data_IF_476762493323
#
_entry.id   IF_476762493323
#
_cell.length_a   1.000
_cell.length_b   1.000
_cell.length_c   1.000
_cell.angle_alpha   90.00
_cell.angle_beta   90.00
_cell.angle_gamma   90.00
#
_symmetry.space_group_name_H-M   'P 1'
#
loop_
_entity.id
_entity.type
_entity.pdbx_description
1 polymer ?
#
# COMPACT_ATOMS: atom_id res chain seq x y z
N UNK A 1 5.86 -4.14 -54.78
CA UNK A 1 5.83 -2.94 -54.94
C UNK A 1 5.62 -2.17 -53.99
N UNK A 2 6.71 -1.37 -53.46
CA UNK A 2 7.07 -0.64 -52.22
C UNK A 2 6.89 0.69 -52.68
N UNK A 3 6.65 1.54 -52.31
CA UNK A 3 5.90 2.69 -52.90
C UNK A 3 6.73 4.03 -51.85
N UNK A 4 7.66 4.96 -52.98
CA UNK A 4 8.71 5.80 -52.78
C UNK A 4 7.95 6.65 -51.36
N UNK A 5 6.64 7.33 -51.45
CA UNK A 5 6.32 8.36 -50.83
C UNK A 5 6.40 8.56 -49.50
N UNK A 6 7.16 7.26 -48.50
CA UNK A 6 6.70 6.91 -46.99
C UNK A 6 7.82 7.31 -46.86
N UNK A 7 9.12 7.13 -47.87
CA UNK A 7 10.75 7.62 -47.05
C UNK A 7 10.77 9.20 -47.08
N UNK A 8 9.92 10.08 -47.84
CA UNK A 8 10.31 11.15 -47.17
C UNK A 8 9.65 12.17 -46.01
N UNK A 9 8.74 10.99 -45.37
CA UNK A 9 8.04 11.80 -44.05
C UNK A 9 9.42 11.45 -42.68
N UNK A 10 10.56 10.96 -42.71
CA UNK A 10 11.42 10.36 -41.54
C UNK A 10 12.89 11.46 -41.66
N UNK A 11 12.80 12.61 -42.63
CA UNK A 11 13.37 13.57 -42.35
C UNK A 11 13.34 14.61 -41.61
N UNK A 12 13.49 14.33 -40.70
CA UNK A 12 12.23 15.49 -39.23
C UNK A 12 13.49 15.82 -38.74
N UNK A 13 14.17 17.19 -38.98
CA UNK A 13 15.23 17.97 -38.47
C UNK A 13 15.98 17.55 -36.81
N UNK A 14 16.51 16.21 -37.02
CA UNK A 14 17.23 15.52 -35.56
C UNK A 14 17.74 16.72 -35.04
N UNK A 15 18.36 17.77 -35.35
CA UNK A 15 19.50 18.90 -34.23
C UNK A 15 18.19 20.04 -33.12
N UNK A 16 16.98 19.55 -33.20
CA UNK A 16 15.68 20.12 -32.08
C UNK A 16 15.74 18.87 -31.11
N UNK A 17 15.02 18.02 -31.41
CA UNK A 17 15.08 16.93 -30.32
C UNK A 17 16.37 16.78 -29.42
N UNK A 18 17.64 16.82 -29.69
CA UNK A 18 18.62 16.86 -29.05
C UNK A 18 18.67 17.76 -27.70
N UNK A 19 18.40 18.85 -28.19
CA UNK A 19 18.10 20.29 -27.09
C UNK A 19 17.16 20.25 -26.28
N UNK A 20 16.29 19.80 -26.30
CA UNK A 20 15.09 19.30 -25.41
C UNK A 20 14.99 18.33 -24.54
N UNK A 21 16.24 16.87 -24.78
CA UNK A 21 15.94 16.26 -24.37
C UNK A 21 16.97 16.13 -22.97
N UNK A 22 18.32 16.97 -23.34
CA UNK A 22 19.43 17.69 -22.62
C UNK A 22 18.91 18.30 -21.35
N UNK A 23 17.85 19.11 -21.63
CA UNK A 23 17.20 19.94 -20.73
C UNK A 23 16.42 19.23 -19.38
N UNK A 24 15.71 18.55 -20.25
CA UNK A 24 14.59 17.80 -19.66
C UNK A 24 15.40 16.48 -18.48
N UNK A 25 16.50 16.22 -18.83
CA UNK A 25 17.61 15.13 -18.01
C UNK A 25 18.19 15.99 -16.87
N UNK A 26 18.38 17.41 -16.94
CA UNK A 26 19.32 18.09 -16.16
C UNK A 26 18.43 19.08 -15.01
N UNK A 27 16.79 18.97 -15.43
CA UNK A 27 15.76 19.49 -14.71
C UNK A 27 15.77 18.21 -13.32
N UNK A 28 15.72 16.89 -13.77
CA UNK A 28 15.16 15.91 -12.52
C UNK A 28 16.71 15.86 -11.51
N UNK A 29 17.91 16.06 -12.13
CA UNK A 29 19.12 15.92 -10.66
C UNK A 29 18.71 16.98 -9.66
N UNK A 30 17.98 18.36 -10.23
CA UNK A 30 17.72 19.56 -8.88
C UNK A 30 16.35 19.41 -8.53
N UNK A 31 15.30 18.22 -8.06
CA UNK A 31 14.58 18.03 -7.36
C UNK A 31 15.67 17.67 -5.77
N UNK A 32 14.94 18.49 -5.13
CA UNK A 32 15.12 18.32 -3.46
C UNK A 32 14.54 16.94 -2.88
N UNK A 33 15.54 15.76 -3.12
CA UNK A 33 14.55 14.93 -2.33
C UNK A 33 14.46 15.65 -0.91
N UNK A 34 12.98 15.72 -0.66
CA UNK A 34 12.16 16.32 0.18
C UNK A 34 12.54 14.78 1.59
N UNK A 35 13.31 15.23 2.98
CA UNK A 35 13.40 14.49 3.80
C UNK A 35 12.06 13.66 4.35
N UNK A 36 11.93 12.34 4.50
CA UNK A 36 10.80 11.56 4.68
C UNK A 36 9.90 11.83 5.50
N UNK A 37 9.46 13.18 6.19
CA UNK A 37 8.44 13.42 7.34
C UNK A 37 8.17 12.17 7.95
N UNK A 38 8.37 12.37 9.22
CA UNK A 38 7.70 10.84 9.94
C UNK A 38 5.94 11.03 9.96
N UNK A 39 5.39 10.58 9.03
CA UNK A 39 3.67 10.32 9.10
C UNK A 39 3.54 10.60 9.77
N UNK A 40 2.71 10.85 10.95
CA UNK A 40 1.69 10.20 12.39
C UNK A 40 1.26 9.46 12.06
N UNK A 41 1.98 8.48 13.25
CA UNK A 41 0.92 6.74 13.15
C UNK A 41 -0.37 7.46 13.51
N UNK A 42 -1.13 6.71 12.47
CA UNK A 42 -2.59 6.45 12.79
C UNK A 42 -2.92 5.87 14.05
N UNK A 43 -3.81 6.54 14.73
CA UNK A 43 -4.18 6.07 16.03
C UNK A 43 -5.49 4.88 15.75
N UNK A 44 -6.13 4.31 16.69
CA UNK A 44 -6.95 3.26 16.76
C UNK A 44 -8.21 3.73 16.41
N UNK A 45 -9.04 4.76 17.29
CA UNK A 45 -10.14 5.79 16.75
C UNK A 45 -10.12 6.78 15.44
N UNK A 46 -8.86 6.39 14.85
CA UNK A 46 -8.52 6.80 13.55
C UNK A 46 -8.64 6.13 12.31
N UNK A 47 -8.33 4.98 12.70
CA UNK A 47 -8.67 3.87 12.33
C UNK A 47 -9.86 3.22 12.21
N UNK A 48 -10.85 3.01 13.30
CA UNK A 48 -11.86 2.82 13.20
C UNK A 48 -13.12 3.84 12.65
N UNK A 49 -12.47 4.88 12.66
CA UNK A 49 -13.48 5.72 11.48
C UNK A 49 -13.48 5.62 10.74
N UNK A 50 -11.96 5.42 9.97
CA UNK A 50 -11.77 5.07 8.41
C UNK A 50 -12.57 3.65 7.98
N UNK A 51 -12.32 2.82 8.74
CA UNK A 51 -12.73 1.78 8.48
C UNK A 51 -14.29 1.78 8.19
N UNK A 52 -14.91 2.78 9.30
CA UNK A 52 -16.52 2.88 9.25
C UNK A 52 -17.09 3.87 7.82
N UNK A 53 -16.08 4.83 7.59
CA UNK A 53 -16.10 5.91 6.39
C UNK A 53 -16.06 5.16 5.13
N UNK A 54 -15.12 3.79 5.12
CA UNK A 54 -14.81 2.84 3.96
C UNK A 54 -15.99 1.70 3.82
N UNK A 55 -16.71 1.35 4.74
CA UNK A 55 -17.94 0.76 4.98
C UNK A 55 -19.21 1.12 4.25
N UNK A 56 -19.51 2.84 4.91
CA UNK A 56 -20.53 3.65 4.55
C UNK A 56 -20.54 3.96 2.39
N UNK A 57 -19.68 3.07 2.42
CA UNK A 57 -19.28 3.47 0.75
C UNK A 57 -19.24 2.02 -0.10
N UNK A 58 -19.90 1.42 0.66
CA UNK A 58 -19.83 -0.25 0.39
C UNK A 58 -18.64 -0.89 -0.16
N UNK A 59 -17.53 -0.69 0.80
CA UNK A 59 -16.30 -1.19 0.66
C UNK A 59 -15.45 -0.91 -0.49
N UNK A 60 -15.80 0.48 -0.95
CA UNK A 60 -15.34 0.80 -2.33
C UNK A 60 -14.11 2.28 -1.82
N UNK A 61 -13.34 2.19 -2.54
CA UNK A 61 -12.90 4.07 -2.78
C UNK A 61 -11.86 3.96 -1.78
N UNK A 62 -11.12 4.93 -1.75
CA UNK A 62 -9.55 5.12 -1.11
C UNK A 62 -9.75 4.83 0.88
N UNK A 63 -10.93 4.86 1.43
CA UNK A 63 -11.23 4.90 2.36
C UNK A 63 -10.99 3.29 3.43
N UNK A 64 -11.77 2.74 2.27
CA UNK A 64 -12.03 1.24 2.17
C UNK A 64 -10.69 0.94 1.82
N UNK A 65 -9.79 1.46 1.28
CA UNK A 65 -8.44 0.19 0.48
C UNK A 65 -7.39 0.83 1.36
N UNK A 66 -7.75 1.78 2.22
CA UNK A 66 -6.83 1.78 3.64
C UNK A 66 -7.32 1.32 4.73
N UNK A 67 -8.60 0.69 5.30
CA UNK A 67 -8.97 -0.03 5.94
C UNK A 67 -8.49 -1.28 5.74
N UNK A 68 -8.60 -1.87 4.78
CA UNK A 68 -8.27 -3.07 4.39
C UNK A 68 -6.52 -3.35 4.68
N UNK A 69 -5.91 -2.18 3.92
CA UNK A 69 -4.41 -1.91 3.90
C UNK A 69 -3.33 -2.14 5.61
N UNK A 70 -4.41 -1.55 6.58
CA UNK A 70 -4.43 -1.39 7.83
C UNK A 70 -4.80 -2.50 8.68
N UNK A 71 -5.72 -3.12 8.35
CA UNK A 71 -6.39 -4.37 8.82
C UNK A 71 -5.55 -5.35 9.21
N UNK A 72 -5.27 -5.82 7.48
CA UNK A 72 -4.64 -7.20 6.63
C UNK A 72 -3.30 -6.50 5.55
N UNK A 73 -2.50 -5.94 6.61
CA UNK A 73 -1.01 -5.42 6.13
C UNK A 73 -0.21 -6.78 5.74
N UNK A 74 -0.22 -6.57 4.38
CA UNK A 74 0.27 -7.97 2.78
C UNK A 74 2.18 -8.08 3.80
N UNK A 75 2.07 -9.48 3.59
CA UNK A 75 3.86 -10.02 3.70
C UNK A 75 4.98 -8.83 3.36
N UNK A 76 5.20 -8.37 2.29
CA UNK A 76 5.76 -7.11 2.04
C UNK A 76 6.09 -5.75 2.94
N UNK A 77 4.85 -5.73 4.06
CA UNK A 77 5.51 -4.49 5.15
C UNK A 77 6.09 -5.25 6.05
N UNK A 78 5.91 -6.13 6.39
CA UNK A 78 6.39 -7.27 8.12
C UNK A 78 7.06 -8.30 8.15
N UNK A 79 7.52 -9.22 6.99
CA UNK A 79 8.28 -10.22 6.79
C UNK A 79 9.47 -9.51 6.50
N UNK A 80 10.76 -9.58 6.78
CA UNK A 80 12.07 -9.26 6.71
C UNK A 80 12.03 -10.96 5.88
N UNK A 81 13.22 -10.31 4.80
CA UNK A 81 13.68 -11.24 3.82
C UNK A 81 15.02 -12.56 4.70
N UNK A 82 14.24 -13.64 4.61
CA UNK A 82 14.75 -14.76 5.36
C UNK A 82 14.34 -15.12 6.75
N UNK A 83 13.20 -14.23 7.12
CA UNK A 83 12.38 -14.60 8.34
C UNK A 83 11.50 -15.05 8.24
N UNK A 84 11.05 -16.61 8.83
CA UNK A 84 9.65 -16.46 9.03
C UNK A 84 8.44 -15.05 9.32
N UNK A 85 7.28 -15.84 8.42
CA UNK A 85 6.16 -14.76 8.66
C UNK A 85 5.74 -14.54 9.82
N UNK A 86 5.59 -13.45 10.60
CA UNK A 86 5.10 -13.19 12.20
C UNK A 86 3.54 -13.72 12.28
N UNK A 87 3.10 -13.69 11.44
CA UNK A 87 1.55 -14.34 11.90
C UNK A 87 1.25 -15.15 10.10
N UNK A 88 0.44 -16.49 10.79
CA UNK A 88 -0.04 -17.73 9.43
C UNK A 88 -1.49 -17.14 9.69
N UNK A 89 -1.72 -16.62 8.93
CA UNK A 89 -3.60 -16.12 8.18
C UNK A 89 -3.86 -17.87 7.46
N UNK A 90 -4.80 -18.09 7.56
CA UNK A 90 -5.17 -19.27 6.66
C UNK A 90 -5.21 -19.33 5.24
N UNK A 91 -4.80 -19.90 4.08
CA UNK A 91 -4.33 -19.73 3.06
C UNK A 91 -5.70 -19.31 2.50
N UNK A 92 -5.30 -18.39 1.61
CA UNK A 92 -5.66 -17.57 0.69
C UNK A 92 -7.38 -17.81 -0.17
N UNK A 93 -8.20 -18.41 0.76
CA UNK A 93 -9.16 -18.34 0.04
C UNK A 93 -9.93 -16.84 0.26
N UNK A 94 -10.66 -16.10 -0.51
CA UNK A 94 -11.17 -14.95 0.00
C UNK A 94 -12.12 -14.70 0.90
N UNK A 95 -12.82 -16.06 1.07
CA UNK A 95 -13.78 -15.91 2.65
C UNK A 95 -12.87 -15.57 3.62
N UNK A 96 -11.75 -16.86 3.49
CA UNK A 96 -10.89 -16.72 4.85
C UNK A 96 -10.02 -15.35 5.31
N UNK A 97 -9.98 -13.88 4.09
CA UNK A 97 -9.36 -13.07 4.15
C UNK A 97 -10.70 -12.01 4.78
N UNK A 98 -11.47 -12.43 3.86
CA UNK A 98 -12.46 -11.23 4.85
C UNK A 98 -13.18 -11.53 6.61
N UNK A 99 -13.05 -12.56 6.59
CA UNK A 99 -13.18 -13.35 8.08
C UNK A 99 -11.81 -12.47 8.85
N UNK A 100 -11.09 -12.89 8.17
CA UNK A 100 -9.68 -12.24 8.69
C UNK A 100 -9.77 -11.17 9.47
N UNK A 101 -10.10 -10.09 8.46
CA UNK A 101 -10.46 -8.66 7.95
C UNK A 101 -11.72 -8.21 9.94
N UNK A 102 -12.86 -9.31 9.32
CA UNK A 102 -13.97 -9.06 10.03
C UNK A 102 -13.47 -8.95 11.88
N UNK A 103 -12.38 -10.23 12.18
CA UNK A 103 -12.31 -10.59 13.75
C UNK A 103 -11.06 -9.31 13.69
N UNK A 104 -10.26 -8.92 13.07
CA UNK A 104 -9.24 -7.83 13.33
C UNK A 104 -10.15 -6.70 13.68
N UNK A 105 -11.05 -6.35 13.13
CA UNK A 105 -11.78 -5.03 13.15
C UNK A 105 -12.48 -5.10 14.60
N UNK A 106 -13.23 -6.52 14.89
CA UNK A 106 -13.54 -6.58 16.44
C UNK A 106 -12.85 -6.28 17.39
N UNK A 107 -11.49 -7.33 17.12
CA UNK A 107 -10.77 -7.28 18.29
C UNK A 107 -10.17 -5.05 18.55
N UNK A 108 -10.13 -4.23 17.74
CA UNK A 108 -9.55 -3.26 17.68
C UNK A 108 -11.12 -2.12 18.15
N UNK A 109 -12.10 -2.56 18.33
CA UNK A 109 -12.94 -2.27 18.80
C UNK A 109 -13.43 -2.31 20.26
N UNK A 110 -12.51 -3.55 20.61
CA UNK A 110 -12.31 -3.84 22.54
C UNK A 110 -11.56 -2.82 22.62
N UNK A 111 -10.54 -2.77 21.78
CA UNK A 111 -9.04 -1.73 22.59
C UNK A 111 -9.64 -0.65 23.80
N UNK A 112 -9.03 -0.30 25.12
CA UNK A 112 -9.32 0.67 25.71
C UNK A 112 -8.70 2.16 25.50
N UNK A 113 -7.36 1.80 24.89
CA UNK A 113 -6.84 2.89 24.41
C UNK A 113 -6.79 3.38 23.09
N UNK A 114 -7.34 3.91 22.74
CA UNK A 114 -8.04 3.93 21.41
C UNK A 114 -6.98 5.43 20.69
N UNK A 115 -6.08 5.65 21.42
CA UNK A 115 -5.14 6.73 21.21
C UNK A 115 -3.52 6.11 20.65
N UNK A 116 -3.31 4.89 21.37
CA UNK A 116 -2.32 4.40 20.92
C UNK A 116 -2.63 4.03 19.35
N UNK A 117 -0.97 3.94 19.16
CA UNK A 117 -0.78 3.28 16.92
C UNK A 117 -1.53 2.24 16.96
N UNK A 118 -2.19 2.07 15.92
CA UNK A 118 -3.20 1.41 15.18
C UNK A 118 -1.98 0.39 14.55
N UNK A 119 -1.25 0.52 13.94
CA UNK A 119 -0.27 -0.25 13.34
C UNK A 119 0.40 -1.54 14.75
N UNK A 120 0.87 -0.66 15.51
CA UNK A 120 0.94 -1.98 16.58
C UNK A 120 -0.17 -3.00 17.48
N UNK A 121 -1.46 -2.25 17.23
CA UNK A 121 -2.43 -2.51 17.87
C UNK A 121 -2.80 -4.13 16.63
N UNK A 122 -2.77 -3.66 15.67
CA UNK A 122 -3.22 -4.42 14.64
C UNK A 122 -2.23 -6.11 14.97
N UNK A 123 -1.27 -5.73 14.44
CA UNK A 123 -0.10 -6.64 14.66
C UNK A 123 -0.26 -7.42 15.89
N UNK A 124 -0.35 -6.78 16.95
CA UNK A 124 -0.34 -8.27 18.14
C UNK A 124 -1.64 -8.73 18.44
N UNK A 125 -3.07 -8.03 18.01
CA UNK A 125 -4.30 -8.76 17.31
C UNK A 125 -3.86 -9.82 16.21
N UNK A 126 -3.42 -9.31 15.32
CA UNK A 126 -2.98 -10.80 14.30
C UNK A 126 -2.09 -11.71 14.90
N UNK A 127 -1.05 -11.76 15.78
CA UNK A 127 -0.17 -12.86 16.27
C UNK A 127 -0.88 -13.19 17.58
N UNK A 128 -1.99 -12.97 17.78
CA UNK A 128 -2.94 -13.37 18.95
C UNK A 128 -3.99 -14.46 18.34
N UNK A 129 -4.35 -13.87 16.84
CA UNK A 129 -5.75 -15.08 16.21
C UNK A 129 -4.67 -15.40 15.54
N UNK A 130 -3.94 -15.61 15.32
CA UNK A 130 -3.22 -16.37 13.50
C UNK A 130 -1.80 -16.45 14.68
N UNK A 131 -1.72 -17.31 15.18
CA UNK A 131 -0.45 -18.07 15.54
C UNK A 131 0.19 -19.20 14.53
N UNK A 132 1.86 -18.30 14.29
CA UNK A 132 2.35 -19.95 13.48
C UNK A 132 2.34 -20.82 14.12
N UNK A 133 1.75 -22.07 13.20
CA UNK A 133 2.35 -23.93 13.84
C UNK A 133 4.05 -23.97 13.37
N UNK A 134 4.89 -24.03 14.22
CA UNK A 134 6.21 -24.34 13.78
C UNK A 134 6.31 -25.35 14.40
N UNK A 135 6.37 -26.47 13.95
CA UNK A 135 7.30 -27.64 14.78
C UNK A 135 8.65 -28.16 13.60
#
# INVERSE_FOLDING_TARGET
MINPEAVLLLRSDSSSAIGLALLLVTGLWLMPVEPAVPTPALSVDALLALCKRGDAQAGVGVEAAFCEWYLLPCDCKLSQPGQPPRWCLPESEPLALAQAHDRVLLELERIPDREQAATEAVERILERLYPCAWD
#
